data_IF_393432164944
#
_entry.id   IF_393432164944
#
_cell.length_a   1.000
_cell.length_b   1.000
_cell.length_c   1.000
_cell.angle_alpha   90.00
_cell.angle_beta   90.00
_cell.angle_gamma   90.00
#
_symmetry.space_group_name_H-M   'P 1'
#
loop_
_entity.id
_entity.type
_entity.pdbx_description
1 polymer ?
#
# COMPACT_ATOMS: atom_id res chain seq x y z
N UNK A 1 13.55 7.85 15.28
CA UNK A 1 12.07 8.40 15.43
C UNK A 1 10.89 7.69 15.61
N UNK A 2 10.01 7.92 16.34
CA UNK A 2 9.02 6.97 17.10
C UNK A 2 7.60 6.88 15.89
N UNK A 3 6.91 5.67 15.66
CA UNK A 3 5.97 5.78 14.95
C UNK A 3 4.87 6.53 15.52
N UNK A 4 3.87 7.10 14.38
CA UNK A 4 2.94 8.13 15.10
C UNK A 4 1.82 7.19 15.17
N UNK A 5 1.37 7.05 16.40
CA UNK A 5 0.11 6.53 16.82
C UNK A 5 -0.63 7.09 17.46
N UNK A 6 -1.93 7.66 16.90
CA UNK A 6 -3.21 8.35 17.46
C UNK A 6 -3.92 8.00 18.82
N UNK A 7 -4.55 8.24 19.12
CA UNK A 7 -5.49 8.57 20.19
C UNK A 7 -6.15 7.54 19.92
N UNK A 8 -6.73 7.08 19.21
CA UNK A 8 -7.75 5.71 19.29
C UNK A 8 -6.34 4.31 19.05
N UNK A 9 -5.24 4.45 18.96
CA UNK A 9 -4.20 3.05 18.97
C UNK A 9 -4.17 2.94 17.14
N UNK A 10 -4.39 4.03 16.20
CA UNK A 10 -4.26 3.30 15.15
C UNK A 10 -2.57 3.70 14.84
N UNK A 11 -1.59 3.38 13.99
CA UNK A 11 -0.33 4.01 13.19
C UNK A 11 -1.00 4.02 12.31
N UNK A 12 -0.50 5.37 12.07
CA UNK A 12 -0.24 5.72 10.63
C UNK A 12 0.52 5.72 9.99
N UNK A 13 0.36 5.07 8.46
CA UNK A 13 0.80 4.50 7.16
C UNK A 13 0.37 5.21 6.20
N UNK A 14 1.57 4.97 5.14
CA UNK A 14 1.13 5.62 3.94
C UNK A 14 1.35 4.02 2.74
N UNK A 15 0.59 4.45 2.01
CA UNK A 15 0.54 3.06 0.91
C UNK A 15 1.10 3.22 -0.62
N UNK A 16 1.20 2.71 -1.00
CA UNK A 16 1.58 2.89 -3.04
C UNK A 16 1.17 2.24 -3.37
N UNK A 17 0.59 2.42 -4.70
CA UNK A 17 0.04 1.92 -5.84
C UNK A 17 1.18 2.42 -6.81
N UNK A 18 2.07 1.30 -7.14
CA UNK A 18 3.28 2.02 -8.35
C UNK A 18 2.31 1.33 -9.59
N UNK A 19 1.99 2.06 -10.36
CA UNK A 19 1.02 1.87 -11.84
C UNK A 19 2.24 2.17 -12.98
N UNK A 20 2.14 1.24 -13.98
CA UNK A 20 2.90 1.57 -15.42
C UNK A 20 2.25 1.88 -16.49
N UNK A 21 2.71 1.88 -17.54
CA UNK A 21 1.89 2.25 -18.47
C UNK A 21 0.82 1.26 -19.33
N UNK A 22 0.82 0.07 -19.25
CA UNK A 22 0.26 -0.69 -19.54
C UNK A 22 -1.40 -0.95 -18.37
N UNK A 23 -1.30 -0.18 -16.92
CA UNK A 23 -2.41 -0.31 -16.32
C UNK A 23 -2.33 -1.16 -15.10
N UNK A 24 -0.80 -1.97 -15.23
CA UNK A 24 -0.64 -2.99 -14.55
C UNK A 24 -0.06 -2.20 -13.07
N UNK A 25 0.19 -2.94 -12.03
CA UNK A 25 0.34 -2.48 -11.07
C UNK A 25 1.62 -3.64 -9.91
N UNK A 26 2.68 -2.21 -9.19
CA UNK A 26 3.69 -3.16 -8.56
C UNK A 26 3.32 -3.88 -7.25
N UNK A 27 3.57 -5.17 -7.11
CA UNK A 27 2.96 -6.27 -6.34
C UNK A 27 4.40 -6.76 -5.59
N UNK A 28 4.33 -6.65 -4.44
CA UNK A 28 5.76 -7.27 -3.51
C UNK A 28 5.50 -8.40 -2.94
N UNK A 29 6.61 -9.35 -2.98
CA UNK A 29 6.84 -10.67 -2.30
C UNK A 29 6.69 -10.36 -1.16
N UNK A 30 6.14 -10.49 0.12
CA UNK A 30 6.93 -10.51 1.39
C UNK A 30 8.16 -11.48 1.56
N UNK A 31 8.92 -11.36 2.09
CA UNK A 31 9.76 -12.01 2.67
C UNK A 31 9.78 -13.44 3.69
N UNK A 32 10.05 -14.59 3.38
CA UNK A 32 10.05 -15.40 3.36
C UNK A 32 8.25 -16.52 3.34
N UNK A 33 7.84 -16.04 2.49
CA UNK A 33 6.71 -16.49 1.65
C UNK A 33 5.25 -16.12 2.09
N UNK A 34 5.27 -14.85 3.11
CA UNK A 34 4.37 -14.32 3.67
C UNK A 34 2.87 -13.84 2.67
N UNK A 35 3.23 -13.78 1.38
CA UNK A 35 2.38 -13.65 0.72
C UNK A 35 2.62 -12.30 -0.32
N UNK A 36 1.70 -11.13 -0.59
CA UNK A 36 1.75 -10.22 -1.61
C UNK A 36 1.04 -8.83 -0.84
N UNK A 37 1.92 -7.93 -1.21
CA UNK A 37 1.49 -6.65 -0.91
C UNK A 37 1.58 -5.44 -1.63
N UNK A 38 1.21 -4.29 -1.70
CA UNK A 38 1.94 -3.05 -2.24
C UNK A 38 2.63 -2.85 -0.92
N UNK A 39 3.95 -1.65 -1.32
CA UNK A 39 4.80 -1.28 -0.81
C UNK A 39 3.96 -0.02 0.14
N UNK A 40 3.95 -0.31 1.69
CA UNK A 40 3.90 0.59 2.74
C UNK A 40 4.86 0.43 3.86
N UNK A 41 4.67 1.81 4.26
CA UNK A 41 5.75 1.83 5.95
C UNK A 41 4.62 3.19 6.37
N UNK A 42 5.60 3.15 7.72
CA UNK A 42 5.22 4.11 8.80
C UNK A 42 5.25 5.87 8.61
N UNK A 43 4.55 6.10 8.89
CA UNK A 43 4.87 7.80 8.93
C UNK A 43 4.94 7.91 10.37
N UNK A 44 6.52 8.83 10.49
CA UNK A 44 6.79 8.96 12.22
C UNK A 44 6.48 9.92 12.50
N UNK A 45 6.54 10.42 13.87
CA UNK A 45 6.01 11.60 14.60
C UNK A 45 6.50 12.82 14.12
N UNK A 46 5.02 13.88 13.20
CA UNK A 46 5.98 14.73 13.44
C UNK A 46 6.78 15.00 11.60
N UNK A 47 6.21 14.07 11.03
CA UNK A 47 6.88 13.69 9.16
C UNK A 47 5.64 14.08 8.63
N UNK A 48 5.89 15.25 7.56
CA UNK A 48 4.88 14.89 7.01
C UNK A 48 4.45 13.41 6.16
N UNK A 49 3.13 13.50 5.74
CA UNK A 49 2.94 12.33 4.77
C UNK A 49 3.28 12.37 3.06
N UNK A 50 3.34 13.13 2.91
CA UNK A 50 4.13 13.23 1.12
C UNK A 50 5.97 12.93 1.47
N UNK A 51 6.34 13.39 2.65
CA UNK A 51 7.98 12.96 3.06
C UNK A 51 7.86 11.64 3.30
N UNK A 52 7.05 10.64 3.94
CA UNK A 52 6.96 9.44 4.59
C UNK A 52 7.44 8.91 3.16
N UNK A 53 6.10 9.06 1.99
CA UNK A 53 5.62 8.18 0.60
C UNK A 53 6.66 7.96 0.23
N UNK A 54 7.94 9.05 0.21
CA UNK A 54 8.68 9.29 -0.87
C UNK A 54 10.31 8.12 0.02
N UNK A 55 10.32 8.41 1.32
CA UNK A 55 10.95 7.94 2.14
C UNK A 55 10.76 6.24 2.25
N UNK A 56 9.67 5.48 2.02
CA UNK A 56 9.12 4.41 1.87
C UNK A 56 9.42 3.82 0.29
N UNK A 57 8.86 4.60 -0.23
CA UNK A 57 9.11 4.52 -1.76
C UNK A 57 10.87 3.75 -1.84
N UNK A 58 11.61 4.71 -1.76
CA UNK A 58 13.04 4.64 -1.46
C UNK A 58 13.42 3.16 -1.01
N UNK A 59 13.11 3.00 0.81
CA UNK A 59 13.56 2.04 1.63
C UNK A 59 13.06 0.68 1.08
N UNK A 60 11.74 1.03 0.62
CA UNK A 60 10.73 -0.49 0.39
C UNK A 60 11.63 -1.10 -1.49
N UNK A 61 11.39 -0.21 -2.17
CA UNK A 61 11.27 -0.70 -3.41
C UNK A 61 12.77 0.04 -4.21
N UNK A 62 13.45 1.26 -3.68
CA UNK A 62 14.69 1.81 -4.21
C UNK A 62 14.39 2.54 -5.29
N UNK A 63 13.09 3.13 -5.51
CA UNK A 63 12.88 4.35 -6.49
C UNK A 63 12.97 5.69 -5.72
N UNK A 64 13.00 6.60 -6.27
CA UNK A 64 13.09 8.35 -6.06
C UNK A 64 11.78 8.73 -6.58
N UNK A 65 11.49 9.83 -6.29
CA UNK A 65 10.64 10.80 -6.36
C UNK A 65 11.05 10.91 -8.47
N UNK A 66 11.88 10.80 -8.64
CA UNK A 66 12.48 11.27 -9.91
C UNK A 66 11.66 10.02 -10.95
N UNK A 67 11.63 8.88 -10.31
CA UNK A 67 11.25 7.79 -11.10
C UNK A 67 9.22 7.73 -11.79
N UNK A 68 8.52 8.79 -10.38
CA UNK A 68 7.37 8.49 -10.35
C UNK A 68 6.89 10.19 -10.47
N UNK A 69 5.64 9.95 -11.14
CA UNK A 69 4.73 11.10 -10.81
C UNK A 69 3.16 10.76 -10.01
N UNK A 70 2.56 11.58 -8.72
CA UNK A 70 1.66 11.54 -8.33
C UNK A 70 0.43 11.33 -9.29
N UNK A 71 -0.14 10.80 -9.04
CA UNK A 71 -1.49 10.40 -10.03
C UNK A 71 -2.69 10.96 -9.15
N UNK A 72 -2.73 10.44 -8.16
CA UNK A 72 -3.75 10.59 -6.81
C UNK A 72 -3.64 10.00 -5.66
N UNK A 73 -4.39 10.46 -4.54
CA UNK A 73 -4.24 9.55 -3.03
C UNK A 73 -5.57 9.63 -2.54
N UNK A 74 -6.17 9.03 -2.04
CA UNK A 74 -7.56 8.37 -0.94
C UNK A 74 -7.35 9.73 -0.32
N UNK A 75 -8.60 10.53 -0.17
CA UNK A 75 -9.17 11.61 0.19
C UNK A 75 -9.08 11.44 1.64
N UNK A 76 -9.14 10.45 2.58
CA UNK A 76 -9.11 10.38 3.94
C UNK A 76 -8.53 9.06 4.12
N UNK A 77 -8.17 8.62 5.72
CA UNK A 77 -7.53 7.52 6.11
C UNK A 77 -8.59 6.41 6.20
N UNK A 78 -7.52 5.23 5.34
CA UNK A 78 -8.44 3.92 5.60
C UNK A 78 -7.66 3.26 6.66
N UNK A 79 -8.84 2.67 7.45
CA UNK A 79 -8.67 1.82 9.03
C UNK A 79 -8.55 0.38 8.67
N UNK A 80 -7.65 -0.24 9.47
CA UNK A 80 -7.87 -1.65 9.34
C UNK A 80 -7.27 -1.93 11.22
N UNK A 81 -8.45 -3.04 11.97
CA UNK A 81 -7.97 -3.45 13.02
C UNK A 81 -6.88 -5.05 12.60
N UNK A 82 -5.89 -5.01 13.85
CA UNK A 82 -5.12 -6.20 13.52
C UNK A 82 -5.91 -6.97 14.53
N UNK A 83 -5.88 -8.54 13.91
CA UNK A 83 -6.54 -10.04 14.36
C UNK A 83 -5.67 -9.45 16.14
N UNK A 84 -6.58 -9.73 17.20
CA UNK A 84 -5.44 -10.08 18.80
C UNK A 84 -4.24 -10.46 18.40
N UNK A 85 -4.51 -11.71 17.82
CA UNK A 85 -2.85 -12.62 17.72
C UNK A 85 -1.67 -12.11 17.08
N UNK A 86 -2.08 -10.41 16.40
CA UNK A 86 -1.42 -9.37 15.57
C UNK A 86 -0.73 -8.42 16.26
N UNK A 87 -1.73 -8.05 17.57
CA UNK A 87 -1.32 -7.01 18.24
C UNK A 87 -0.33 -6.97 19.27
N UNK A 88 0.77 -6.34 19.50
CA UNK A 88 1.74 -6.28 20.25
C UNK A 88 1.31 -5.60 20.98
N UNK A 89 1.62 -6.32 22.39
CA UNK A 89 1.85 -5.49 23.86
C UNK A 89 3.08 -4.99 24.26
N UNK A 90 3.44 -4.22 24.53
CA UNK A 90 4.88 -3.96 24.56
C UNK A 90 4.77 -2.19 25.81
N UNK A 91 5.78 -1.57 26.30
CA UNK A 91 6.09 -0.61 26.90
C UNK A 91 5.55 0.40 26.47
N UNK A 92 5.16 0.57 25.12
CA UNK A 92 4.43 2.11 24.42
C UNK A 92 3.43 1.71 24.34
N UNK A 93 2.38 2.97 23.14
CA UNK A 93 0.94 2.55 23.59
C UNK A 93 0.84 1.71 22.75
N UNK A 94 -0.45 1.04 22.47
CA UNK A 94 -0.85 -0.19 21.93
C UNK A 94 -1.08 0.04 20.42
N UNK A 95 -0.39 -0.51 19.77
CA UNK A 95 -1.24 -0.80 18.04
C UNK A 95 -1.98 -1.27 18.22
N UNK A 96 -3.26 -0.92 18.09
CA UNK A 96 -4.28 -2.05 17.53
C UNK A 96 -4.92 -2.09 16.05
N UNK A 97 -4.36 -1.49 14.96
CA UNK A 97 -4.53 -1.24 13.48
C UNK A 97 -3.25 -0.21 13.04
N UNK A 98 -3.76 -0.15 11.51
CA UNK A 98 -3.73 0.64 10.97
C UNK A 98 -4.36 1.83 10.68
N UNK A 99 -3.77 2.94 10.25
CA UNK A 99 -4.48 4.26 9.28
C UNK A 99 -3.50 4.47 8.29
N UNK A 100 -4.45 4.58 6.81
CA UNK A 100 -3.24 4.53 6.05
C UNK A 100 -4.17 5.49 4.72
N UNK A 101 -2.75 6.33 4.44
CA UNK A 101 -3.28 7.01 3.25
C UNK A 101 -2.66 6.35 2.15
N UNK A 102 -3.48 6.17 0.60
CA UNK A 102 -2.95 5.56 -0.13
C UNK A 102 -2.92 6.96 -1.24
N UNK A 103 -1.52 6.15 -2.18
CA UNK A 103 -1.15 7.47 -2.81
C UNK A 103 -0.75 6.20 -4.35
N UNK A 104 -1.27 7.39 -5.53
CA UNK A 104 -1.47 6.42 -6.85
C UNK A 104 -0.12 6.92 -7.34
N UNK A 105 0.95 6.00 -7.28
CA UNK A 105 1.89 6.72 -8.18
C UNK A 105 2.07 6.30 -10.05
N UNK A 106 2.70 6.84 -10.83
CA UNK A 106 2.50 6.63 -12.04
C UNK A 106 4.39 6.32 -12.40
N UNK A 107 5.05 5.82 -12.93
CA UNK A 107 6.03 5.19 -13.63
C UNK A 107 6.13 6.55 -14.66
N UNK A 108 7.13 7.51 -14.12
CA UNK A 108 7.30 8.60 -15.02
C UNK A 108 8.55 8.66 -15.81
N UNK A 109 9.22 7.10 -16.08
CA UNK A 109 10.43 7.19 -16.67
C UNK A 109 10.46 5.42 -17.52
N UNK A 110 11.26 5.73 -18.71
CA UNK A 110 11.24 4.33 -19.29
C UNK A 110 11.41 3.14 -17.94
N UNK A 111 10.43 2.00 -18.67
CA UNK A 111 10.67 0.69 -17.75
C UNK A 111 12.47 0.07 -17.77
N UNK A 112 12.88 0.26 -18.64
CA UNK A 112 14.22 -0.16 -18.74
C UNK A 112 15.25 0.53 -17.93
N UNK A 113 14.76 1.45 -17.22
CA UNK A 113 15.56 1.98 -16.14
C UNK A 113 14.94 1.86 -14.96
N UNK A 114 14.18 1.27 -14.36
CA UNK A 114 13.27 1.09 -13.51
C UNK A 114 14.42 -0.29 -12.72
N UNK A 115 15.00 0.06 -11.98
CA UNK A 115 15.95 -1.12 -10.61
C UNK A 115 15.25 -0.91 -9.34
N UNK A 116 14.34 -2.29 -9.22
CA UNK A 116 13.80 -2.38 -7.92
C UNK A 116 14.92 -2.76 -7.05
N UNK A 117 15.29 -2.54 -6.33
CA UNK A 117 16.37 -2.72 -5.06
C UNK A 117 15.47 -2.74 -3.39
N UNK A 118 15.82 -4.01 -3.08
CA UNK A 118 15.24 -4.58 -1.80
C UNK A 118 15.69 -4.15 -0.42
N UNK A 119 16.98 -4.26 -0.35
CA UNK A 119 18.03 -4.28 0.39
C UNK A 119 18.21 -2.53 0.78
N UNK A 120 17.24 -1.55 1.16
CA UNK A 120 17.75 -0.22 1.23
C UNK A 120 17.42 -0.32 3.20
N UNK A 121 17.09 -1.68 3.50
CA UNK A 121 16.78 -1.37 5.09
C UNK A 121 18.09 -2.95 5.17
N UNK A 122 18.22 -2.88 6.65
CA UNK A 122 18.78 -4.48 6.88
C UNK A 122 17.51 -5.75 7.15
N UNK A 123 16.13 -5.46 7.07
CA UNK A 123 15.27 -6.51 7.30
C UNK A 123 14.51 -5.80 5.95
N UNK A 124 14.49 -6.48 4.68
CA UNK A 124 13.56 -6.30 3.48
C UNK A 124 12.58 -6.62 3.62
N UNK A 125 11.25 -5.68 3.34
CA UNK A 125 10.18 -6.36 2.99
C UNK A 125 9.76 -7.42 2.32
N UNK A 126 10.72 -7.36 1.26
CA UNK A 126 10.44 -7.98 -0.21
C UNK A 126 11.35 -8.76 -0.42
N UNK A 127 11.52 -10.05 -0.66
CA UNK A 127 12.41 -10.77 -1.35
C UNK A 127 11.47 -10.66 -2.86
N UNK A 128 10.91 -10.89 -3.42
CA UNK A 128 9.98 -10.57 -4.93
C UNK A 128 9.46 -9.96 -5.37
N UNK A 129 9.28 -9.20 -6.58
CA UNK A 129 8.12 -8.74 -6.70
C UNK A 129 7.25 -9.40 -8.35
N UNK A 130 6.35 -8.62 -8.77
CA UNK A 130 5.46 -8.63 -9.95
C UNK A 130 4.93 -7.68 -10.45
N UNK A 131 4.85 -7.43 -11.87
CA UNK A 131 3.47 -6.62 -12.13
C UNK A 131 2.19 -7.34 -12.11
N UNK A 132 1.09 -6.62 -11.36
CA UNK A 132 -0.50 -7.01 -11.28
C UNK A 132 -1.53 -6.67 -11.99
N UNK A 133 -2.43 -7.02 -12.34
CA UNK A 133 -3.69 -6.68 -12.84
C UNK A 133 -4.32 -5.72 -11.68
N UNK A 134 -4.88 -4.54 -11.92
CA UNK A 134 -5.35 -3.46 -11.09
C UNK A 134 -6.39 -4.08 -9.64
N UNK A 135 -6.97 -4.89 -9.69
CA UNK A 135 -7.75 -5.49 -8.96
C UNK A 135 -7.58 -6.92 -8.29
N UNK A 136 -6.42 -7.57 -9.03
CA UNK A 136 -6.16 -8.81 -8.43
C UNK A 136 -5.36 -8.77 -6.69
N UNK A 137 -4.63 -7.14 -6.32
CA UNK A 137 -4.30 -7.19 -5.07
C UNK A 137 -5.13 -7.50 -3.78
N UNK A 138 -5.83 -7.37 -4.17
CA UNK A 138 -7.41 -7.88 -3.10
C UNK A 138 -7.41 -9.40 -2.56
N UNK A 139 -7.22 -9.93 -3.54
CA UNK A 139 -6.96 -11.61 -3.28
C UNK A 139 -5.73 -12.10 -2.58
N UNK A 140 -4.77 -11.13 -3.22
CA UNK A 140 -3.10 -11.38 -3.13
C UNK A 140 -2.95 -11.04 -1.27
N UNK A 141 -3.57 -9.90 -1.37
CA UNK A 141 -3.11 -9.58 0.36
C UNK A 141 -3.47 -10.07 1.57
N UNK A 142 -2.98 -10.15 2.49
CA UNK A 142 -3.34 -11.08 4.19
C UNK A 142 -4.93 -10.61 4.37
N UNK A 143 -6.29 -11.26 4.66
CA UNK A 143 -7.28 -11.09 4.65
C UNK A 143 -7.86 -9.72 5.06
N UNK A 144 -7.17 -9.54 6.36
CA UNK A 144 -7.59 -8.27 7.28
C UNK A 144 -7.39 -7.13 6.30
N UNK A 145 -6.41 -6.98 5.38
CA UNK A 145 -6.67 -5.76 4.91
C UNK A 145 -7.09 -5.42 3.90
N UNK A 146 -7.86 -6.94 3.19
CA UNK A 146 -8.40 -6.70 1.97
C UNK A 146 -9.59 -5.55 2.05
N UNK A 147 -10.14 -5.03 2.89
CA UNK A 147 -11.34 -4.47 3.22
C UNK A 147 -10.83 -2.97 2.79
N UNK A 148 -9.97 -2.70 3.29
CA UNK A 148 -9.10 -1.24 2.67
C UNK A 148 -8.52 -1.35 1.51
N UNK A 149 -8.01 -2.51 0.71
CA UNK A 149 -7.90 -2.91 -0.45
C UNK A 149 -8.71 -2.79 -1.81
N UNK A 150 -9.90 -2.66 -1.34
CA UNK A 150 -11.48 -3.05 -2.26
C UNK A 150 -11.74 -1.66 -1.62
N UNK A 151 -11.71 -0.39 -1.45
CA UNK A 151 -12.00 0.76 -0.60
C UNK A 151 -10.87 1.72 -1.73
N UNK A 152 -9.83 1.53 -1.18
CA UNK A 152 -8.52 1.84 -2.19
C UNK A 152 -8.64 2.21 -3.73
N UNK A 153 -8.34 0.86 -3.78
CA UNK A 153 -8.88 0.32 -5.73
C UNK A 153 -9.74 1.10 -6.35
N UNK A 154 -10.85 1.16 -5.29
CA UNK A 154 -12.48 1.88 -5.95
C UNK A 154 -12.42 2.91 -6.08
N UNK A 155 -11.19 3.99 -5.08
CA UNK A 155 -11.35 5.40 -5.02
C UNK A 155 -10.51 5.50 -6.19
N UNK A 156 -9.45 5.11 -6.36
CA UNK A 156 -8.25 5.56 -6.84
C UNK A 156 -8.54 5.51 -8.44
N UNK A 157 -9.33 4.02 -9.36
CA UNK A 157 -9.73 3.83 -10.39
C UNK A 157 -9.76 4.91 -11.52
N UNK A 158 -10.97 6.15 -10.67
CA UNK A 158 -11.41 7.18 -11.78
C UNK A 158 -9.81 7.94 -12.62
N UNK A 159 -9.20 7.71 -11.21
CA UNK A 159 -7.82 8.38 -11.45
C UNK A 159 -6.61 7.69 -12.23
N UNK A 160 -6.42 6.38 -11.87
CA UNK A 160 -5.84 5.32 -12.49
C UNK A 160 -6.06 5.28 -13.76
N UNK A 161 -7.60 5.36 -14.03
CA UNK A 161 -8.21 4.89 -15.18
C UNK A 161 -8.95 5.96 -16.55
N UNK A 162 -8.34 7.25 -16.84
CA UNK A 162 -9.41 8.16 -16.57
C UNK A 162 -9.87 8.23 -17.81
N UNK A 163 -10.03 6.88 -18.48
CA UNK A 163 -10.53 6.60 -20.02
C UNK A 163 -11.55 5.05 -19.85
N UNK A 164 -11.74 5.13 -18.57
CA UNK A 164 -12.55 3.16 -17.89
C UNK A 164 -11.59 2.40 -17.27
N UNK A 165 -11.88 2.10 -16.35
CA UNK A 165 -10.88 0.79 -15.59
C UNK A 165 -11.29 -0.09 -16.16
N UNK A 166 -10.60 -1.50 -16.00
CA UNK A 166 -10.85 -2.90 -16.70
C UNK A 166 -11.59 -2.94 -15.43
N UNK A 167 -12.73 -4.03 -16.62
CA UNK A 167 -13.71 -4.49 -16.14
C UNK A 167 -13.09 -5.72 -14.25
N UNK A 168 -14.71 -5.16 -13.62
CA UNK A 168 -14.56 -5.95 -12.63
C UNK A 168 -14.38 -7.14 -12.60
N UNK A 169 -13.25 -7.88 -11.90
CA UNK A 169 -13.83 -9.54 -11.54
C UNK A 169 -14.90 -10.41 -11.11
N UNK A 170 -15.20 -11.31 -10.97
CA UNK A 170 -16.35 -11.72 -10.96
C UNK A 170 -16.45 -11.98 -9.44
N UNK A 171 -15.77 -12.31 -8.68
CA UNK A 171 -15.19 -12.28 -7.25
C UNK A 171 -15.28 -11.16 -6.74
N UNK A 172 -15.60 -9.44 -7.20
CA UNK A 172 -15.40 -8.35 -6.52
C UNK A 172 -16.49 -7.65 -5.85
N UNK A 173 -17.37 -8.22 -6.03
CA UNK A 173 -18.78 -8.20 -5.53
C UNK A 173 -18.81 -8.41 -4.13
N UNK A 174 -18.42 -9.91 -3.76
CA UNK A 174 -18.41 -10.20 -2.54
C UNK A 174 -17.51 -9.89 -2.05
N UNK A 175 -16.24 -9.04 -2.67
CA UNK A 175 -15.50 -8.59 -1.29
C UNK A 175 -15.80 -6.94 -0.84
N UNK A 176 -16.35 -6.38 -2.15
CA UNK A 176 -16.93 -5.41 -1.72
C UNK A 176 -18.17 -5.12 -0.52
N UNK A 177 -19.21 -5.96 -0.82
CA UNK A 177 -20.01 -6.48 0.58
C UNK A 177 -19.59 -6.67 1.87
N UNK A 178 -18.45 -7.59 1.99
CA UNK A 178 -17.22 -7.78 2.80
C UNK A 178 -16.37 -6.45 3.82
N UNK A 179 -16.09 -5.82 2.37
CA UNK A 179 -15.52 -4.98 3.04
C UNK A 179 -16.55 -3.57 3.88
N UNK A 180 -17.89 -3.52 3.15
CA UNK A 180 -18.79 -2.85 3.79
C UNK A 180 -19.26 -3.32 4.84
N UNK A 181 -19.00 -4.16 6.10
CA UNK A 181 -19.30 -4.59 7.04
C UNK A 181 -18.06 -4.78 7.90
N UNK A 182 -16.37 -4.35 7.85
CA UNK A 182 -15.87 -4.30 8.48
C UNK A 182 -15.17 -3.07 8.89
#
# INVERSE_FOLDING_TARGET
MSDWIDTEGYRANVGIVLMRGTGEVFLGQRTGGRGWQFPQGGVRQGEPVEQALYRELHEEIGLTREHVEVAGSTSDWLRYRLPKRYVRRGRGPTCIGQKQRWFLLRVAVPESVLEFNFKGTNEPEFDGWRWSNYWEPVREVIYFKRPVYVRMLTELAPKAFPQGAPALPDWWQSELVAAAEA
#
